data_IF_997225664189
#
_entry.id   IF_997225664189
#
_cell.length_a   1.000
_cell.length_b   1.000
_cell.length_c   1.000
_cell.angle_alpha   90.00
_cell.angle_beta   90.00
_cell.angle_gamma   90.00
#
_symmetry.space_group_name_H-M   'P 1'
#
loop_
_entity.id
_entity.type
_entity.pdbx_description
1 polymer ?
#
# COMPACT_ATOMS: atom_id res chain seq x y z
N UNK A 1 22.31 -27.88 -14.84
CA UNK A 1 22.20 -27.73 -13.78
C UNK A 1 21.16 -28.11 -12.52
N UNK A 2 21.52 -29.28 -11.60
CA UNK A 2 20.92 -29.59 -10.92
C UNK A 2 20.49 -29.15 -9.34
N UNK A 3 18.95 -28.75 -9.35
CA UNK A 3 18.30 -27.87 -8.36
C UNK A 3 18.93 -29.24 -6.79
N UNK A 4 19.10 -28.78 -5.86
CA UNK A 4 18.94 -29.30 -4.81
C UNK A 4 17.28 -29.95 -4.14
N UNK A 5 17.35 -30.68 -3.89
CA UNK A 5 15.65 -30.85 -3.55
C UNK A 5 15.14 -30.06 -2.31
N UNK A 6 16.38 -29.79 -1.36
CA UNK A 6 15.55 -28.52 -0.86
C UNK A 6 15.07 -27.16 -1.02
N UNK A 7 15.44 -26.45 -1.97
CA UNK A 7 15.13 -25.50 -2.65
C UNK A 7 13.73 -26.00 -2.96
N UNK A 8 13.41 -27.20 -3.99
CA UNK A 8 11.84 -27.44 -4.40
C UNK A 8 11.30 -27.49 -3.07
N UNK A 9 11.46 -28.28 -2.46
CA UNK A 9 10.51 -27.84 -0.91
C UNK A 9 10.53 -27.18 -0.29
N UNK A 10 11.13 -26.01 0.04
CA UNK A 10 10.87 -24.86 0.56
C UNK A 10 10.04 -24.30 -0.92
N UNK A 11 10.38 -23.97 -1.87
CA UNK A 11 9.53 -23.15 -2.94
C UNK A 11 7.76 -23.86 -2.91
N UNK A 12 7.36 -25.53 -2.66
CA UNK A 12 6.60 -26.17 -2.53
C UNK A 12 5.71 -25.65 -1.10
N UNK A 13 6.65 -25.65 -0.06
CA UNK A 13 6.19 -25.00 1.37
C UNK A 13 5.37 -23.77 1.14
N UNK A 14 6.10 -22.50 0.43
CA UNK A 14 5.24 -21.74 -0.09
C UNK A 14 4.16 -21.19 -0.56
N UNK A 15 4.24 -22.28 -1.67
CA UNK A 15 3.26 -22.12 -2.65
C UNK A 15 1.89 -23.18 -1.81
N UNK A 16 1.96 -23.95 -1.23
CA UNK A 16 1.19 -25.09 -0.40
C UNK A 16 0.81 -24.05 0.68
N UNK A 17 1.61 -22.98 1.76
CA UNK A 17 1.14 -22.12 2.44
C UNK A 17 0.07 -21.63 1.72
N UNK A 18 0.50 -21.11 0.06
CA UNK A 18 -0.76 -20.00 -0.30
C UNK A 18 -1.93 -20.69 -0.65
N UNK A 19 -1.65 -21.80 -0.97
CA UNK A 19 -2.87 -23.05 -1.10
C UNK A 19 -3.94 -23.08 0.00
N UNK A 20 -3.01 -23.11 0.95
CA UNK A 20 -3.78 -23.98 1.89
C UNK A 20 -4.68 -22.90 2.47
N UNK A 21 -4.19 -21.70 2.58
CA UNK A 21 -4.94 -20.44 2.96
C UNK A 21 -6.04 -20.29 1.82
N UNK A 22 -6.96 -20.43 1.53
CA UNK A 22 -7.85 -20.50 0.62
C UNK A 22 -8.31 -18.76 1.06
N UNK A 23 -8.11 -17.75 0.61
CA UNK A 23 -8.06 -16.63 0.68
C UNK A 23 -9.21 -16.06 0.09
N UNK A 24 -10.60 -17.27 -0.08
CA UNK A 24 -11.94 -16.90 -0.60
C UNK A 24 -12.21 -15.33 -0.08
N UNK A 25 -13.00 -14.70 -0.82
CA UNK A 25 -13.03 -13.35 -0.86
C UNK A 25 -13.60 -12.72 0.32
N UNK A 26 -13.69 -12.78 0.98
CA UNK A 26 -13.73 -12.59 3.04
C UNK A 26 -14.00 -10.95 3.34
N UNK A 27 -13.17 -9.89 2.35
CA UNK A 27 -13.26 -8.72 2.34
C UNK A 27 -14.63 -7.99 1.91
N UNK A 28 -15.92 -8.85 1.62
CA UNK A 28 -16.96 -8.76 1.50
C UNK A 28 -17.64 -8.63 2.85
N UNK A 29 -17.46 -9.80 3.59
CA UNK A 29 -18.05 -10.46 5.12
C UNK A 29 -18.03 -10.32 6.10
N UNK A 30 -16.56 -8.82 5.83
CA UNK A 30 -16.57 -8.00 7.26
C UNK A 30 -17.27 -6.72 7.02
N UNK A 31 -18.05 -6.25 6.45
CA UNK A 31 -19.15 -5.70 6.17
C UNK A 31 -20.40 -6.07 6.98
N UNK A 32 -20.14 -7.83 6.46
CA UNK A 32 -21.97 -8.18 7.57
C UNK A 32 -21.72 -8.32 8.58
N UNK A 33 -20.45 -8.60 9.27
CA UNK A 33 -19.99 -9.40 10.85
C UNK A 33 -19.73 -7.96 11.51
N UNK A 34 -19.76 -6.50 10.94
CA UNK A 34 -19.52 -5.48 12.15
C UNK A 34 -19.85 -4.22 11.38
N UNK A 35 -21.41 -4.45 11.33
CA UNK A 35 -22.59 -3.29 10.97
C UNK A 35 -22.44 -1.94 11.89
N UNK A 36 -21.08 -1.54 12.12
CA UNK A 36 -20.60 -1.11 13.22
C UNK A 36 -21.02 0.59 12.54
N UNK A 37 -21.88 1.47 13.32
CA UNK A 37 -22.22 2.93 12.49
C UNK A 37 -20.59 3.20 12.00
N UNK A 38 -20.64 3.69 10.97
CA UNK A 38 -19.43 4.75 10.47
C UNK A 38 -18.86 5.86 11.06
N UNK A 39 -17.73 5.39 12.07
CA UNK A 39 -17.23 6.22 13.51
C UNK A 39 -16.40 7.35 12.18
N UNK A 40 -16.45 8.25 12.09
CA UNK A 40 -15.31 9.54 11.69
C UNK A 40 -15.07 10.24 13.13
N UNK A 41 -13.91 9.54 13.35
CA UNK A 41 -12.77 10.47 14.26
C UNK A 41 -11.70 12.30 13.45
N UNK A 42 -11.83 12.66 14.29
CA UNK A 42 -10.30 13.72 14.00
C UNK A 42 -9.31 13.15 14.78
N UNK A 43 -8.23 12.58 13.85
CA UNK A 43 -6.83 12.58 14.82
C UNK A 43 -5.93 13.28 14.27
N UNK A 44 -4.96 14.16 15.85
CA UNK A 44 -3.35 15.03 15.21
C UNK A 44 -2.87 14.00 14.35
N UNK A 45 -2.04 14.46 13.60
CA UNK A 45 -0.96 14.09 12.47
C UNK A 45 0.15 12.73 13.23
N UNK A 46 0.14 13.31 13.99
CA UNK A 46 1.45 12.88 15.47
C UNK A 46 0.62 12.10 16.14
N UNK A 47 -0.10 11.36 16.04
CA UNK A 47 -1.05 11.04 16.76
C UNK A 47 -1.16 9.19 16.47
N UNK A 48 -1.41 9.53 15.01
CA UNK A 48 -1.79 7.98 14.03
C UNK A 48 -0.40 7.26 13.86
N UNK A 49 -0.69 6.16 13.76
CA UNK A 49 0.25 5.57 13.45
C UNK A 49 -0.48 4.98 11.91
N UNK A 50 0.62 4.25 11.62
CA UNK A 50 1.05 3.55 10.18
C UNK A 50 0.44 1.97 10.34
N UNK A 51 0.19 1.28 9.35
CA UNK A 51 -0.67 0.20 9.37
C UNK A 51 0.23 -0.49 8.51
N UNK A 52 1.72 -0.01 8.08
CA UNK A 52 2.77 -0.66 7.69
C UNK A 52 4.16 0.17 7.76
N UNK A 53 5.48 -1.28 7.95
CA UNK A 53 6.82 -0.48 8.45
C UNK A 53 7.00 0.37 7.37
N UNK A 54 6.92 0.25 6.13
CA UNK A 54 7.72 1.12 5.20
C UNK A 54 7.05 1.87 4.46
N UNK A 55 7.36 2.83 3.24
CA UNK A 55 6.59 3.89 2.65
C UNK A 55 7.25 3.99 1.27
N UNK A 56 6.92 4.08 0.11
CA UNK A 56 7.48 5.27 -0.59
C UNK A 56 7.27 6.44 -1.02
N UNK A 57 8.85 7.14 -0.32
CA UNK A 57 8.73 8.58 -0.67
C UNK A 57 8.73 8.82 -1.88
N UNK A 58 9.42 9.11 -2.61
CA UNK A 58 9.83 9.15 -4.49
C UNK A 58 7.85 9.11 -4.51
N UNK A 59 7.33 8.02 -4.79
CA UNK A 59 5.97 7.44 -5.72
C UNK A 59 5.71 8.74 -4.53
N UNK A 60 5.21 8.95 -3.45
CA UNK A 60 4.51 9.66 -2.70
C UNK A 60 4.79 10.89 -3.62
N UNK A 61 5.87 11.02 -3.61
CA UNK A 61 6.18 13.18 -4.25
C UNK A 61 5.63 12.38 -5.61
N UNK A 62 5.67 11.69 -6.61
CA UNK A 62 5.47 11.88 -8.07
C UNK A 62 3.70 11.70 -7.89
N UNK A 63 3.56 11.18 -6.82
CA UNK A 63 1.70 10.79 -7.26
C UNK A 63 1.02 12.46 -6.64
N UNK A 64 1.27 12.74 -5.58
CA UNK A 64 0.82 14.19 -5.22
C UNK A 64 1.02 15.11 -6.49
N UNK A 65 2.55 15.25 -7.19
CA UNK A 65 2.75 16.36 -8.21
C UNK A 65 1.41 15.91 -9.53
N UNK A 66 1.63 14.65 -9.89
CA UNK A 66 0.91 14.08 -10.71
C UNK A 66 -0.86 14.57 -10.56
N UNK A 67 -1.03 14.49 -9.38
CA UNK A 67 -2.75 14.59 -9.10
C UNK A 67 -2.58 16.28 -8.83
N UNK A 68 -1.90 17.14 -8.69
CA UNK A 68 -1.77 18.44 -8.37
C UNK A 68 -1.62 19.18 -10.47
N UNK A 69 -2.23 17.95 -11.39
CA UNK A 69 -1.14 18.27 -12.36
C UNK A 69 0.18 19.27 -13.14
N UNK A 70 1.21 18.64 -12.09
CA UNK A 70 1.99 19.15 -12.41
C UNK A 70 3.13 18.00 -13.25
N UNK A 71 4.30 18.89 -13.44
CA UNK A 71 5.21 17.64 -14.04
C UNK A 71 5.48 16.75 -12.58
N UNK A 72 5.54 15.75 -13.08
CA UNK A 72 5.49 14.60 -11.73
C UNK A 72 7.08 14.09 -11.61
N UNK A 73 7.52 14.38 -12.48
CA UNK A 73 9.14 14.56 -12.39
C UNK A 73 10.16 15.36 -11.58
N UNK A 74 9.42 16.51 -11.10
CA UNK A 74 9.87 17.40 -10.92
C UNK A 74 10.51 17.41 -9.70
N UNK A 75 11.83 17.96 -8.66
CA UNK A 75 12.04 18.41 -7.75
C UNK A 75 11.34 19.17 -6.78
N UNK A 76 10.25 18.80 -5.57
CA UNK A 76 10.02 19.43 -5.15
C UNK A 76 10.81 20.99 -4.72
N UNK A 77 11.92 20.86 -4.18
CA UNK A 77 12.78 22.24 -4.23
C UNK A 77 12.81 23.17 -5.41
N UNK A 78 12.37 22.79 -6.58
CA UNK A 78 12.66 23.63 -8.01
C UNK A 78 11.41 24.31 -8.16
N UNK A 79 9.75 23.90 -7.68
CA UNK A 79 8.47 24.26 -7.35
C UNK A 79 8.70 25.80 -7.06
N UNK A 80 8.10 26.73 -8.19
CA UNK A 80 8.05 27.77 -8.15
C UNK A 80 6.78 27.58 -6.85
N UNK A 81 6.21 29.19 -6.34
CA UNK A 81 5.68 29.57 -5.64
C UNK A 81 4.35 29.30 -5.71
N UNK A 82 3.79 28.95 -6.94
CA UNK A 82 2.33 28.92 -7.68
C UNK A 82 2.37 27.62 -7.59
N UNK A 83 3.42 26.31 -8.05
CA UNK A 83 3.73 25.58 -8.05
C UNK A 83 3.16 24.64 -6.23
N UNK A 84 3.80 25.11 -5.41
CA UNK A 84 3.84 24.64 -4.33
C UNK A 84 2.59 24.69 -3.92
N UNK A 85 1.94 25.81 -3.77
CA UNK A 85 0.38 26.19 -3.81
C UNK A 85 -0.36 25.24 -4.25
N UNK A 86 -0.47 24.75 -5.32
CA UNK A 86 -1.62 23.93 -6.22
C UNK A 86 -1.36 22.90 -5.64
N UNK A 87 -0.05 22.30 -5.29
CA UNK A 87 0.44 21.09 -5.02
C UNK A 87 -0.73 20.84 -3.25
N UNK A 88 -0.08 21.93 -2.49
CA UNK A 88 -0.97 21.81 -1.21
C UNK A 88 -2.18 21.96 -1.09
N UNK A 89 -2.25 22.50 -2.30
CA UNK A 89 -4.16 22.39 -2.60
C UNK A 89 -4.31 21.19 -2.64
N UNK A 90 -3.98 20.29 -3.33
CA UNK A 90 -4.54 19.39 -3.94
C UNK A 90 -4.37 18.09 -2.74
N UNK A 91 -3.00 18.15 -2.03
CA UNK A 91 -2.86 17.52 -1.13
C UNK A 91 -4.05 17.72 0.19
N UNK A 92 -4.32 19.16 0.51
CA UNK A 92 -4.84 19.54 1.57
C UNK A 92 -6.63 18.63 0.88
N UNK A 93 -7.14 18.92 -0.66
CA UNK A 93 -7.97 18.22 -0.82
C UNK A 93 -8.47 16.14 -0.55
N UNK A 94 -7.15 16.47 -0.59
CA UNK A 94 -7.40 14.56 -0.77
C UNK A 94 -7.63 14.36 0.70
N UNK A 95 -7.07 15.33 1.60
CA UNK A 95 -7.11 15.12 3.21
C UNK A 95 -8.26 15.45 3.94
N UNK A 96 -9.76 15.96 2.78
CA UNK A 96 -11.00 16.13 3.24
C UNK A 96 -11.35 14.84 3.35
N UNK A 97 -11.50 14.07 2.53
CA UNK A 97 -12.37 12.37 2.79
C UNK A 97 -11.58 11.81 4.09
N UNK A 98 -12.46 10.67 4.22
CA UNK A 98 -11.74 10.33 6.10
C UNK A 98 -11.18 9.21 5.48
N UNK A 99 -10.19 8.77 5.73
CA UNK A 99 -9.31 7.37 5.58
C UNK A 99 -9.33 6.39 6.71
N UNK A 100 -9.27 5.04 5.78
CA UNK A 100 -9.65 4.18 6.54
C UNK A 100 -8.46 3.97 7.67
N UNK A 101 -9.53 3.37 8.78
CA UNK A 101 -8.29 2.86 10.15
C UNK A 101 -9.17 2.19 10.95
N UNK A 102 -8.50 0.97 11.72
CA UNK A 102 -8.39 0.70 13.29
C UNK A 102 -8.71 1.16 14.18
N UNK A 103 -9.14 1.18 15.31
CA UNK A 103 -8.40 1.43 16.41
C UNK A 103 -8.22 0.35 17.21
N UNK A 104 -7.22 -0.18 18.24
CA UNK A 104 -6.85 -1.15 18.77
C UNK A 104 -7.69 -1.53 20.19
N UNK A 105 -6.97 -2.18 21.10
CA UNK A 105 -8.00 -1.99 22.22
C UNK A 105 -7.42 -0.92 23.30
N UNK A 106 -5.83 -0.38 22.66
CA UNK A 106 -5.10 0.33 23.78
C UNK A 106 -5.71 2.13 23.25
N UNK A 107 -6.66 2.08 22.31
CA UNK A 107 -6.98 2.79 21.25
C UNK A 107 -5.97 3.77 20.85
N UNK A 108 -5.32 2.85 20.52
CA UNK A 108 -4.34 3.54 18.97
C UNK A 108 -4.61 3.17 17.66
N UNK A 109 -4.66 4.57 16.96
CA UNK A 109 -5.04 4.64 15.29
C UNK A 109 -4.51 4.18 14.64
N UNK A 110 -4.45 3.48 13.96
CA UNK A 110 -3.55 2.30 12.71
C UNK A 110 -4.38 2.62 11.51
N UNK A 111 -3.34 3.47 10.18
CA UNK A 111 -4.41 3.70 9.11
C UNK A 111 -4.15 2.74 8.40
N UNK A 112 -5.24 2.10 7.39
CA UNK A 112 -4.79 1.28 6.44
C UNK A 112 -4.77 1.68 5.21
N UNK A 113 -4.93 3.09 4.56
CA UNK A 113 -4.41 3.05 3.48
C UNK A 113 -4.36 5.44 3.86
N UNK A 114 -3.76 5.79 2.91
CA UNK A 114 -3.71 7.02 2.84
C UNK A 114 -2.46 7.77 3.60
N UNK A 115 -1.39 6.76 3.56
CA UNK A 115 0.05 7.14 4.33
C UNK A 115 1.07 8.30 3.31
N UNK A 116 0.87 7.54 2.03
CA UNK A 116 1.36 8.72 1.16
C UNK A 116 1.10 10.34 1.10
N UNK A 117 -0.50 10.21 1.13
CA UNK A 117 -1.11 11.88 1.50
C UNK A 117 -0.33 12.55 2.07
N UNK A 118 -0.54 11.44 4.08
CA UNK A 118 -0.31 12.53 5.09
C UNK A 118 1.10 12.63 4.86
N UNK A 119 1.86 11.26 4.40
CA UNK A 119 3.93 12.15 4.06
C UNK A 119 3.49 12.99 3.30
N UNK A 120 3.19 13.39 2.29
CA UNK A 120 3.25 14.57 1.50
C UNK A 120 2.30 16.26 2.25
N UNK A 121 1.59 15.87 2.79
CA UNK A 121 0.90 16.72 4.06
C UNK A 121 2.13 17.21 4.75
N UNK A 122 3.18 16.25 5.25
CA UNK A 122 3.98 16.97 6.42
C UNK A 122 5.12 17.30 6.22
N UNK A 123 5.50 16.61 4.84
CA UNK A 123 6.76 17.35 3.94
C UNK A 123 6.38 19.18 3.71
N UNK A 124 4.85 19.23 2.81
CA UNK A 124 4.65 20.40 2.57
C UNK A 124 4.28 21.39 4.05
N UNK A 125 3.97 20.96 5.05
CA UNK A 125 3.79 21.76 6.10
C UNK A 125 4.55 21.54 7.17
N UNK A 126 6.01 22.03 7.91
CA UNK A 126 6.58 22.22 8.47
C UNK A 126 6.22 21.97 9.93
N UNK A 127 5.36 22.75 9.84
CA UNK A 127 4.64 22.87 11.28
C UNK A 127 3.11 21.72 11.54
N UNK A 128 3.76 20.36 11.31
CA UNK A 128 3.02 19.21 11.73
C UNK A 128 1.72 19.01 12.95
N UNK A 129 2.54 20.34 14.17
CA UNK A 129 1.80 20.05 15.49
C UNK A 129 -0.23 20.49 15.43
N UNK A 130 -0.28 21.14 14.29
CA UNK A 130 -1.76 21.91 13.98
C UNK A 130 -2.50 20.50 12.52
N UNK A 131 -2.03 20.15 12.19
CA UNK A 131 -2.12 19.28 10.97
C UNK A 131 -3.29 17.45 12.06
N UNK A 132 -4.45 18.40 11.61
CA UNK A 132 -5.81 16.98 11.68
C UNK A 132 -6.05 16.08 10.78
N UNK A 133 -6.27 14.65 10.87
CA UNK A 133 -6.82 14.19 9.52
C UNK A 133 -8.13 13.58 10.38
N UNK A 134 -9.29 13.34 8.94
CA UNK A 134 -9.95 12.75 9.63
C UNK A 134 -9.64 10.99 9.17
N UNK A 135 -10.23 10.57 9.86
CA UNK A 135 -9.91 8.83 10.23
C UNK A 135 -11.50 8.27 10.31
N UNK A 136 -11.72 7.32 9.34
CA UNK A 136 -13.17 6.12 9.38
C UNK A 136 -12.80 4.85 9.85
N UNK A 137 -13.35 4.72 11.03
CA UNK A 137 -12.60 3.47 11.85
C UNK A 137 -13.42 2.09 10.79
N UNK A 138 -12.82 1.45 10.53
CA UNK A 138 -13.53 0.47 10.30
C UNK A 138 -13.64 -0.96 10.71
N UNK A 139 -12.75 -0.63 11.74
CA UNK A 139 -13.15 -1.82 13.52
C UNK A 139 -12.37 -0.78 14.71
N UNK A 140 -13.64 -0.84 15.63
CA UNK A 140 -12.86 -0.24 16.89
C UNK A 140 -12.83 -1.49 18.02
N UNK A 141 -11.37 -1.95 18.13
CA UNK A 141 -11.60 -2.75 19.11
C UNK A 141 -11.92 -1.72 20.52
N UNK A 142 -11.56 -0.95 21.00
CA UNK A 142 -11.70 -0.46 21.88
C UNK A 142 -13.16 -0.74 22.24
N UNK A 143 -13.85 -0.17 21.52
CA UNK A 143 -15.58 0.21 21.71
C UNK A 143 -16.24 -1.02 21.69
N UNK A 144 -15.58 -2.17 21.14
CA UNK A 144 -15.76 -3.71 21.30
C UNK A 144 -15.31 -4.87 22.51
N UNK A 145 -14.16 -3.49 23.19
CA UNK A 145 -13.62 -4.04 24.42
C UNK A 145 -12.78 -6.04 24.06
N UNK A 146 -12.88 -5.95 23.09
CA UNK A 146 -11.87 -7.58 22.29
C UNK A 146 -10.27 -7.60 23.07
N UNK A 147 -10.21 -8.39 23.84
CA UNK A 147 -8.82 -8.71 23.89
C UNK A 147 -7.76 -8.62 22.81
N UNK A 148 -6.85 -8.41 23.06
CA UNK A 148 -5.03 -7.97 22.08
C UNK A 148 -4.90 -9.06 21.11
N UNK A 149 -4.89 -10.38 21.81
CA UNK A 149 -4.78 -11.59 20.66
C UNK A 149 -5.68 -11.80 19.75
N UNK A 150 -7.46 -11.75 20.57
CA UNK A 150 -7.87 -12.13 19.34
C UNK A 150 -7.70 -10.94 17.93
N UNK A 151 -7.54 -9.56 18.67
CA UNK A 151 -7.26 -8.12 17.80
C UNK A 151 -6.45 -8.48 16.80
N UNK A 152 -4.84 -9.07 17.08
CA UNK A 152 -3.92 -8.94 16.25
C UNK A 152 -4.67 -10.81 15.02
N UNK A 153 -5.53 -11.54 15.53
CA UNK A 153 -5.75 -12.71 14.61
C UNK A 153 -6.79 -11.65 13.28
N UNK A 154 -7.60 -11.07 14.22
CA UNK A 154 -9.03 -10.25 13.25
C UNK A 154 -7.98 -9.56 12.11
N UNK A 155 -6.98 -8.85 12.86
CA UNK A 155 -6.18 -7.62 12.01
C UNK A 155 -5.75 -8.37 10.95
N UNK A 156 -4.82 -9.68 11.06
CA UNK A 156 -4.67 -10.80 10.06
C UNK A 156 -5.21 -10.75 8.58
N UNK A 157 -6.31 -11.86 9.39
CA UNK A 157 -7.49 -12.35 8.69
C UNK A 157 -8.73 -11.16 7.40
N UNK A 158 -8.57 -10.06 8.06
CA UNK A 158 -9.53 -9.17 7.30
C UNK A 158 -8.30 -8.31 6.88
N UNK A 159 -6.68 -8.30 6.62
CA UNK A 159 -5.87 -8.15 5.78
C UNK A 159 -5.82 -6.42 6.23
N UNK A 160 -6.05 -6.32 7.58
CA UNK A 160 -5.71 -4.62 7.86
C UNK A 160 -4.19 -4.27 8.21
N UNK A 161 -3.37 -5.20 8.25
CA UNK A 161 -2.63 -5.50 8.42
C UNK A 161 -0.93 -6.55 7.34
N UNK A 162 0.16 -6.14 6.91
CA UNK A 162 0.47 -6.73 6.22
C UNK A 162 1.42 -8.17 6.89
N UNK A 163 0.38 -9.17 6.53
CA UNK A 163 0.71 -11.00 7.31
C UNK A 163 2.10 -10.56 8.04
N UNK A 164 2.92 -10.72 7.30
CA UNK A 164 4.61 -11.41 7.84
C UNK A 164 5.02 -10.09 8.60
N UNK A 165 4.46 -8.82 8.76
CA UNK A 165 5.08 -8.16 9.60
C UNK A 165 3.77 -7.17 10.78
N UNK A 166 3.02 -7.95 10.69
CA UNK A 166 1.50 -7.54 11.05
C UNK A 166 1.77 -7.79 13.14
N UNK A 167 2.67 -8.53 13.09
CA UNK A 167 2.33 -8.61 14.87
C UNK A 167 3.60 -7.61 15.22
N UNK A 168 4.62 -7.36 14.37
CA UNK A 168 5.71 -6.49 14.92
C UNK A 168 5.25 -4.85 15.02
N UNK A 169 4.29 -4.42 13.96
CA UNK A 169 3.58 -3.66 13.75
C UNK A 169 2.65 -3.03 14.94
N UNK A 170 1.73 -4.51 15.47
CA UNK A 170 1.18 -4.30 16.62
C UNK A 170 1.92 -3.89 17.66
N UNK A 171 2.69 -4.80 17.97
CA UNK A 171 3.68 -4.89 19.25
C UNK A 171 4.99 -3.29 19.54
N UNK A 172 5.19 -3.05 17.82
CA UNK A 172 5.93 -1.76 17.71
C UNK A 172 5.58 -0.53 17.11
N UNK A 173 4.68 -0.16 17.22
CA UNK A 173 3.70 0.84 16.26
C UNK A 173 4.86 2.16 15.73
N UNK A 174 4.98 1.91 14.41
CA UNK A 174 5.48 3.62 13.94
C UNK A 174 4.37 4.33 13.39
N UNK A 175 4.59 5.55 13.97
CA UNK A 175 3.51 7.17 13.84
C UNK A 175 3.97 6.74 11.81
N UNK A 176 2.81 7.45 11.40
CA UNK A 176 3.54 7.63 9.70
C UNK A 176 4.31 7.97 9.33
N UNK A 177 5.26 9.27 10.55
CA UNK A 177 5.86 10.06 9.65
C UNK A 177 7.72 8.99 10.24
N UNK A 178 7.01 8.35 11.09
CA UNK A 178 8.54 7.30 11.09
C UNK A 178 8.86 6.05 10.96
N UNK A 179 7.77 5.77 9.75
CA UNK A 179 7.64 4.80 8.67
C UNK A 179 8.94 5.25 7.52
N UNK A 180 10.01 4.11 7.69
CA UNK A 180 11.19 4.00 6.96
C UNK A 180 10.68 4.02 5.40
N UNK A 181 11.76 4.88 5.00
CA UNK A 181 11.70 5.29 3.25
C UNK A 181 11.65 3.37 2.40
N UNK A 182 11.36 2.91 1.56
CA UNK A 182 11.99 2.40 0.59
C UNK A 182 11.69 2.24 -1.07
N UNK A 183 12.61 2.19 -1.23
CA UNK A 183 13.25 2.13 -2.58
C UNK A 183 12.19 1.25 -3.44
N UNK A 184 12.18 -0.03 -3.04
CA UNK A 184 11.13 -0.84 -3.77
C UNK A 184 9.12 -0.46 -3.39
N UNK A 185 9.44 0.42 -2.50
CA UNK A 185 8.13 0.74 -2.57
C UNK A 185 7.67 1.86 -3.08
N UNK A 186 8.60 2.46 -3.49
CA UNK A 186 8.36 3.71 -4.74
C UNK A 186 8.80 3.39 -5.82
N UNK A 187 9.70 2.30 -6.30
CA UNK A 187 9.48 1.46 -7.55
C UNK A 187 8.44 1.13 -8.31
N UNK A 188 8.09 0.27 -7.38
CA UNK A 188 6.74 -0.79 -7.53
C UNK A 188 5.22 -0.14 -7.91
N UNK A 189 4.86 1.01 -6.78
CA UNK A 189 3.95 2.33 -6.87
C UNK A 189 4.55 2.80 -8.44
N UNK A 190 5.52 3.53 -8.69
CA UNK A 190 5.76 3.55 -9.81
C UNK A 190 5.42 2.52 -11.22
N UNK A 191 5.68 1.71 -11.21
CA UNK A 191 5.27 0.32 -11.74
C UNK A 191 4.00 0.64 -12.26
N UNK A 192 2.90 0.60 -11.17
CA UNK A 192 1.71 0.38 -11.34
C UNK A 192 1.08 1.67 -12.25
N UNK A 193 1.82 2.79 -12.08
CA UNK A 193 1.06 4.26 -13.05
C UNK A 193 1.69 4.09 -13.90
N UNK A 194 3.30 3.45 -14.47
CA UNK A 194 3.56 3.69 -15.92
C UNK A 194 2.64 2.73 -16.62
N UNK A 195 2.49 1.69 -15.85
CA UNK A 195 1.35 0.58 -16.58
C UNK A 195 -0.37 1.50 -17.19
N UNK A 196 -0.67 2.02 -15.83
CA UNK A 196 -1.77 2.44 -16.27
C UNK A 196 -1.51 3.77 -17.27
N UNK A 197 -0.55 4.46 -17.51
CA UNK A 197 -0.20 5.22 -18.44
C UNK A 197 0.14 4.86 -19.54
N UNK A 198 0.83 3.94 -19.84
CA UNK A 198 1.18 3.39 -21.19
C UNK A 198 -0.21 2.72 -21.74
N UNK A 199 -0.66 1.87 -21.28
CA UNK A 199 -1.54 0.50 -21.29
C UNK A 199 -2.88 1.49 -21.43
N UNK A 200 -3.43 2.65 -20.63
CA UNK A 200 -4.66 2.90 -20.35
C UNK A 200 -5.83 1.92 -19.41
N UNK A 201 -4.80 1.09 -18.42
CA UNK A 201 -5.48 0.38 -17.88
C UNK A 201 -5.94 0.99 -16.17
N UNK A 202 -6.62 0.53 -15.98
CA UNK A 202 -6.72 1.69 -14.51
C UNK A 202 -6.05 0.52 -12.90
N UNK A 203 -4.91 0.97 -12.76
CA UNK A 203 -3.78 -0.05 -12.08
C UNK A 203 -4.40 0.61 -10.61
N UNK A 204 -5.47 0.72 -10.08
CA UNK A 204 -5.51 1.45 -9.06
C UNK A 204 -5.45 -0.07 -7.59
N UNK A 205 -4.81 0.46 -7.02
CA UNK A 205 -4.65 -0.74 -5.21
C UNK A 205 -6.20 -0.90 -4.91
N UNK A 206 -6.94 -0.10 -5.53
CA UNK A 206 -8.51 -1.03 -4.56
C UNK A 206 -9.19 -2.39 -5.74
N UNK A 207 -8.55 -2.35 -7.32
CA UNK A 207 -8.59 -3.34 -8.01
C UNK A 207 -8.06 -4.56 -7.58
N UNK A 208 -7.23 -4.42 -6.69
CA UNK A 208 -5.82 -5.73 -6.24
C UNK A 208 -6.11 -5.85 -4.91
N UNK A 209 -5.54 -7.14 -4.37
CA UNK A 209 -5.56 -7.62 -2.90
C UNK A 209 -4.94 -6.37 -1.91
N UNK A 210 -5.09 -6.23 -0.85
CA UNK A 210 -4.46 -5.26 0.07
C UNK A 210 -2.55 -5.74 -0.14
N UNK A 211 -1.80 -4.62 -0.05
CA UNK A 211 -0.78 -4.85 -0.06
C UNK A 211 0.34 -5.52 -1.34
N UNK A 212 -0.65 -5.89 -2.19
CA UNK A 212 0.18 -6.20 -3.73
C UNK A 212 1.43 -5.83 -3.43
N UNK A 213 2.06 -4.59 -3.59
CA UNK A 213 2.85 -4.27 -3.41
C UNK A 213 4.36 -4.88 -2.60
N UNK A 214 3.76 -5.03 -1.47
CA UNK A 214 4.63 -5.76 -0.64
C UNK A 214 4.74 -6.98 -1.07
N UNK A 215 4.02 -7.98 -1.56
CA UNK A 215 4.04 -9.22 -1.39
C UNK A 215 4.53 -9.49 -3.43
N UNK A 216 4.47 -8.33 -4.12
CA UNK A 216 5.36 -8.74 -5.08
C UNK A 216 6.70 -8.00 -4.51
N UNK A 217 7.30 -6.93 -3.92
CA UNK A 217 8.72 -7.57 -4.00
C UNK A 217 9.35 -8.75 -3.21
N UNK A 218 8.27 -9.56 -2.66
CA UNK A 218 8.58 -10.31 -1.77
C UNK A 218 9.10 -11.30 -2.84
N UNK A 219 8.21 -11.65 -3.76
CA UNK A 219 8.17 -12.18 -5.49
C UNK A 219 9.33 -12.22 -5.93
N UNK A 220 10.01 -10.92 -6.22
CA UNK A 220 10.79 -10.27 -7.20
C UNK A 220 12.36 -10.65 -6.22
N UNK A 221 12.00 -10.84 -4.59
CA UNK A 221 13.17 -10.94 -4.02
C UNK A 221 13.67 -12.09 -4.37
N UNK A 222 12.80 -13.41 -3.82
CA UNK A 222 12.64 -14.32 -3.44
C UNK A 222 12.80 -15.09 -5.08
N UNK A 223 12.70 -14.94 -6.13
CA UNK A 223 13.04 -15.43 -7.50
C UNK A 223 14.26 -14.69 -8.33
N UNK A 224 14.71 -13.52 -7.88
CA UNK A 224 15.85 -12.85 -7.83
C UNK A 224 15.61 -11.84 -9.45
N UNK A 225 14.35 -11.69 -9.82
CA UNK A 225 13.59 -11.49 -11.17
C UNK A 225 14.73 -9.76 -11.12
N UNK A 226 14.57 -9.00 -10.23
CA UNK A 226 14.86 -7.72 -10.54
C UNK A 226 15.90 -7.42 -8.80
N UNK A 227 16.61 -6.62 -9.56
CA UNK A 227 17.50 -5.59 -8.11
C UNK A 227 17.21 -4.32 -8.41
N UNK A 228 16.35 -4.08 -7.34
CA UNK A 228 16.07 -2.41 -6.95
C UNK A 228 17.45 -2.01 -6.66
N UNK A 229 17.56 -0.92 -7.85
CA UNK A 229 18.77 0.69 -8.06
C UNK A 229 18.01 1.31 -6.84
N UNK A 230 19.04 1.78 -5.98
CA UNK A 230 18.73 3.27 -5.04
C UNK A 230 18.40 4.17 -5.83
N UNK A 231 18.65 4.35 -6.61
CA UNK A 231 18.23 5.62 -7.68
C UNK A 231 17.26 5.88 -8.89
N UNK A 232 16.11 6.21 -8.31
CA UNK A 232 14.20 5.85 -8.67
C UNK A 232 14.31 7.06 -9.76
N UNK A 233 14.26 6.13 -11.40
CA UNK A 233 14.28 7.35 -12.34
C UNK A 233 13.14 6.59 -13.43
N UNK A 234 13.09 7.68 -14.32
CA UNK A 234 12.52 7.02 -15.49
C UNK A 234 12.94 6.12 -15.68
N UNK A 235 14.15 5.60 -16.26
CA UNK A 235 14.94 4.81 -16.94
C UNK A 235 14.95 3.47 -15.93
N UNK A 236 14.89 3.40 -14.94
CA UNK A 236 14.93 2.26 -13.62
C UNK A 236 13.63 1.70 -13.41
N UNK A 237 12.22 2.54 -13.82
CA UNK A 237 10.97 2.46 -13.64
C UNK A 237 10.69 1.55 -14.86
N UNK A 238 10.95 2.16 -16.11
CA UNK A 238 10.68 1.39 -17.69
C UNK A 238 11.45 0.19 -17.87
N UNK A 239 12.47 0.05 -16.87
CA UNK A 239 13.17 -1.32 -16.77
C UNK A 239 12.84 -2.37 -16.01
N UNK A 240 12.15 -2.11 -14.95
CA UNK A 240 11.36 -2.45 -14.08
C UNK A 240 10.25 -3.58 -15.04
N UNK A 241 9.32 -2.70 -15.13
CA UNK A 241 8.29 -2.68 -16.32
C UNK A 241 8.35 -3.41 -17.05
N UNK A 242 9.37 -3.37 -18.09
CA UNK A 242 9.92 -4.31 -19.16
C UNK A 242 10.07 -5.75 -18.71
N UNK A 243 11.06 -6.03 -17.33
CA UNK A 243 11.31 -7.32 -16.80
C UNK A 243 10.00 -7.98 -16.19
N UNK A 244 9.57 -7.00 -15.50
CA UNK A 244 7.95 -7.72 -14.69
C UNK A 244 7.17 -7.89 -15.54
N UNK A 245 6.59 -7.54 -16.27
CA UNK A 245 5.70 -7.68 -17.72
C UNK A 245 6.30 -8.29 -18.72
N UNK A 246 7.63 -9.26 -18.68
CA UNK A 246 8.33 -10.44 -19.22
C UNK A 246 8.11 -11.49 -18.82
N UNK A 247 8.19 -11.43 -17.14
CA UNK A 247 8.04 -12.33 -16.44
C UNK A 247 6.64 -13.07 -16.37
N UNK A 248 6.67 -14.71 -16.56
CA UNK A 248 5.43 -15.17 -16.86
C UNK A 248 5.07 -15.73 -14.82
N UNK A 249 5.74 -15.59 -14.02
CA UNK A 249 5.62 -15.94 -12.72
C UNK A 249 4.99 -14.62 -11.94
N UNK A 250 5.29 -12.98 -12.65
CA UNK A 250 5.03 -12.06 -12.12
C UNK A 250 3.46 -11.90 -12.81
N UNK A 251 3.27 -12.34 -14.02
CA UNK A 251 1.88 -11.98 -14.49
C UNK A 251 1.35 -13.25 -13.58
N UNK A 252 1.19 -13.79 -13.74
CA UNK A 252 0.09 -15.35 -12.97
C UNK A 252 -0.08 -14.62 -11.48
N UNK A 253 1.00 -14.35 -10.82
CA UNK A 253 1.33 -13.37 -9.36
C UNK A 253 -0.28 -12.57 -9.70
N UNK A 254 0.16 -11.34 -10.52
CA UNK A 254 -0.69 -10.45 -10.37
C UNK A 254 -2.07 -10.73 -11.11
N UNK A 255 -2.40 -11.77 -12.19
CA UNK A 255 -3.76 -12.24 -11.87
C UNK A 255 -4.08 -12.56 -10.82
N UNK A 256 -3.64 -13.68 -9.78
CA UNK A 256 -4.05 -13.92 -9.21
C UNK A 256 -4.17 -13.22 -7.74
N UNK A 257 -3.78 -11.63 -8.12
CA UNK A 257 -4.04 -11.17 -6.77
C UNK A 257 -5.26 -10.25 -7.32
N UNK A 258 -5.82 -10.27 -8.81
CA UNK A 258 -6.94 -9.35 -9.11
C UNK A 258 -8.28 -9.93 -8.45
N UNK A 259 -8.85 -8.57 -7.32
CA UNK A 259 -10.50 -8.85 -6.87
C UNK A 259 -11.50 -9.08 -8.00
N UNK A 260 -12.56 -9.39 -7.64
CA UNK A 260 -13.75 -10.37 -8.27
C UNK A 260 -14.04 -8.87 -8.86
N UNK A 261 -14.02 -8.18 -8.52
CA UNK A 261 -14.91 -6.67 -8.91
C UNK A 261 -13.89 -6.13 -9.64
N UNK A 262 -12.74 -6.05 -10.05
CA UNK A 262 -11.77 -6.18 -11.13
C UNK A 262 -12.17 -5.73 -12.35
N UNK A 263 -12.22 -4.30 -12.88
CA UNK A 263 -12.57 -4.27 -14.38
C UNK A 263 -12.05 -4.87 -15.13
N UNK A 264 -13.30 -5.10 -16.07
CA UNK A 264 -12.81 -6.00 -17.31
C UNK A 264 -11.50 -6.04 -18.12
N UNK A 265 -11.00 -4.64 -18.55
CA UNK A 265 -10.22 -3.78 -18.85
C UNK A 265 -8.56 -4.70 -18.10
N UNK A 266 -9.11 -4.43 -17.17
CA UNK A 266 -7.40 -4.65 -16.01
C UNK A 266 -7.05 -6.25 -16.42
N UNK A 267 -8.62 -7.16 -16.09
CA UNK A 267 -8.61 -8.78 -16.34
C UNK A 267 -8.20 -9.06 -17.91
N UNK A 268 -8.63 -8.51 -18.68
CA UNK A 268 -8.08 -8.89 -20.21
C UNK A 268 -7.23 -8.56 -20.47
N UNK A 269 -6.36 -7.12 -20.21
CA UNK A 269 -4.73 -7.04 -20.52
C UNK A 269 -3.87 -8.09 -19.72
N UNK A 270 -4.28 -8.00 -18.02
CA UNK A 270 -3.28 -9.57 -17.73
C UNK A 270 -3.46 -11.23 -18.61
N UNK A 271 -4.71 -11.28 -19.17
CA UNK A 271 -4.52 -12.59 -19.95
C UNK A 271 -4.14 -12.54 -21.27
N UNK A 272 -3.80 -11.30 -22.01
CA UNK A 272 -3.40 -10.95 -23.23
C UNK A 272 -1.57 -10.81 -23.07
N UNK A 273 -0.78 -11.13 -21.74
CA UNK A 273 0.43 -10.77 -21.45
C UNK A 273 0.35 -12.36 -21.16
#
# INVERSE_FOLDING_TARGET
MRFSPLRALAIMTLIAISLFFGFSANALQCRELFPAKKQTLSAAYNEVYGGQTLIGKEYAVYKALRDAGLNPLAKLKSLSKKERRALADSVRSDLKDALPAVRDPMGRIFLLDGHHTILMAAILEPNTKHLRIKVELVYDALATNIAWDPFVDLSIQNNWFYAPTAKIILEKPLRVHELADSVERSMLGLFFISIEDTFKVPMKGKHFNPFIQFYLADLIRAEQIFTFSPDVNFHSVVELQTTLLGNRNVIEFLKSQLRPEAPAELKAFFQNL
#
